data_IF_869483296008
#
_entry.id   IF_869483296008
#
_cell.length_a   1.000
_cell.length_b   1.000
_cell.length_c   1.000
_cell.angle_alpha   90.00
_cell.angle_beta   90.00
_cell.angle_gamma   90.00
#
_symmetry.space_group_name_H-M   'P 1'
#
loop_
_entity.id
_entity.type
_entity.pdbx_description
1 polymer ?
#
# COMPACT_ATOMS: atom_id res chain seq x y z
N UNK A 1 -28.59 10.01 20.20
CA UNK A 1 -27.73 10.81 19.12
C UNK A 1 -26.18 11.37 19.71
N UNK A 2 -26.02 11.66 20.91
CA UNK A 2 -24.89 12.19 21.62
C UNK A 2 -23.64 11.30 20.79
N UNK A 3 -23.73 9.83 20.81
CA UNK A 3 -22.78 9.06 20.98
C UNK A 3 -21.81 8.97 19.47
N UNK A 4 -22.88 8.89 18.10
CA UNK A 4 -22.30 9.80 16.90
C UNK A 4 -21.41 10.80 16.73
N UNK A 5 -21.82 12.44 17.52
CA UNK A 5 -21.40 13.00 17.84
C UNK A 5 -19.69 12.82 18.17
N UNK A 6 -20.05 12.68 19.61
CA UNK A 6 -18.83 12.12 20.06
C UNK A 6 -17.87 11.73 19.15
N UNK A 7 -18.01 10.27 18.89
CA UNK A 7 -17.00 9.09 17.64
C UNK A 7 -16.44 9.86 16.64
N UNK A 8 -17.64 11.07 16.36
CA UNK A 8 -17.38 12.12 14.47
C UNK A 8 -15.98 13.04 15.16
N UNK A 9 -16.32 14.10 16.41
CA UNK A 9 -15.34 14.55 16.90
C UNK A 9 -14.00 13.81 17.66
N UNK A 10 -13.81 13.17 17.90
CA UNK A 10 -12.79 11.70 18.61
C UNK A 10 -12.09 11.56 17.33
N UNK A 11 -12.81 11.59 16.34
CA UNK A 11 -11.88 10.66 15.02
C UNK A 11 -11.51 11.63 14.71
N UNK A 12 -11.99 12.93 14.51
CA UNK A 12 -11.17 14.00 13.66
C UNK A 12 -10.23 14.74 14.78
N UNK A 13 -10.28 14.76 16.00
CA UNK A 13 -9.18 14.64 17.39
C UNK A 13 -7.96 14.27 16.94
N UNK A 14 -8.45 12.48 17.00
CA UNK A 14 -6.88 11.23 16.37
C UNK A 14 -6.71 12.22 15.12
N UNK A 15 -7.12 12.09 14.51
CA UNK A 15 -6.66 12.35 13.02
C UNK A 15 -5.76 13.27 13.15
N UNK A 16 -6.28 14.78 13.64
CA UNK A 16 -5.59 15.64 13.62
C UNK A 16 -4.13 15.93 14.70
N UNK A 17 -4.44 14.73 15.57
CA UNK A 17 -3.34 14.70 16.60
C UNK A 17 -2.33 13.91 16.16
N UNK A 18 -2.93 12.77 15.48
CA UNK A 18 -2.14 12.04 14.69
C UNK A 18 -1.27 12.35 13.39
N UNK A 19 -1.37 13.05 12.90
CA UNK A 19 -1.08 14.17 11.32
C UNK A 19 0.09 15.48 12.09
N UNK A 20 -0.08 15.82 13.18
CA UNK A 20 0.40 16.61 13.82
C UNK A 20 1.80 16.22 14.01
N UNK A 21 1.55 14.82 15.21
CA UNK A 21 2.95 14.38 15.72
C UNK A 21 3.54 13.77 14.68
N UNK A 22 3.31 12.70 13.58
CA UNK A 22 3.96 12.38 12.38
C UNK A 22 4.45 13.28 11.60
N UNK A 23 4.38 14.58 11.82
CA UNK A 23 4.88 15.98 10.64
C UNK A 23 6.10 16.07 11.61
N UNK A 24 5.93 15.95 12.92
CA UNK A 24 6.71 16.57 13.86
C UNK A 24 8.28 15.35 14.17
N UNK A 25 7.87 14.32 14.02
CA UNK A 25 8.70 12.62 13.95
C UNK A 25 8.16 12.04 13.27
N UNK A 26 8.88 11.97 12.17
CA UNK A 26 8.85 11.33 10.99
C UNK A 26 8.72 9.57 11.05
N UNK A 27 9.71 9.25 12.29
CA UNK A 27 9.76 7.94 12.44
C UNK A 27 8.83 7.23 12.22
N UNK A 28 7.10 7.90 13.06
CA UNK A 28 5.59 6.82 12.92
C UNK A 28 5.65 7.10 11.69
N UNK A 29 5.92 7.77 10.51
CA UNK A 29 5.47 7.61 9.38
C UNK A 29 6.31 6.85 8.57
N UNK A 30 7.91 6.35 8.87
CA UNK A 30 8.43 5.60 8.49
C UNK A 30 8.15 4.08 8.87
N UNK A 31 8.33 4.09 9.78
CA UNK A 31 7.49 2.48 10.00
C UNK A 31 5.92 2.09 9.82
N UNK A 32 5.47 3.31 9.40
CA UNK A 32 3.59 2.87 8.51
C UNK A 32 4.20 2.32 7.09
N UNK A 33 5.57 3.56 6.45
CA UNK A 33 5.93 2.96 5.10
C UNK A 33 6.56 1.79 5.35
N UNK A 34 7.36 1.22 6.13
CA UNK A 34 7.83 0.00 6.18
C UNK A 34 6.68 -1.26 6.16
N UNK A 35 5.48 -1.05 6.70
CA UNK A 35 4.53 -2.53 6.41
C UNK A 35 3.86 -2.13 5.17
N UNK A 36 3.16 -0.35 4.96
CA UNK A 36 2.21 -0.39 3.87
C UNK A 36 3.41 -0.97 2.54
N UNK A 37 4.37 0.54 2.41
CA UNK A 37 5.65 0.32 1.40
C UNK A 37 5.10 -1.34 0.50
N UNK A 38 5.87 -2.31 1.23
CA UNK A 38 5.70 -4.03 0.62
C UNK A 38 4.18 -4.58 0.32
N UNK A 39 3.43 -4.14 1.03
CA UNK A 39 2.23 -4.63 0.90
C UNK A 39 1.44 -4.05 -0.30
N UNK A 40 1.86 -2.37 -0.17
CA UNK A 40 1.09 -1.22 -1.52
C UNK A 40 1.99 -2.26 -2.79
N UNK A 41 3.30 -2.43 -3.00
CA UNK A 41 4.20 -2.86 -3.73
C UNK A 41 3.50 -4.18 -4.15
N UNK A 42 3.15 -5.24 -2.87
CA UNK A 42 2.51 -6.25 -3.73
C UNK A 42 1.35 -6.13 -4.13
N UNK A 43 0.25 -5.72 -4.04
CA UNK A 43 -1.19 -4.86 -4.49
C UNK A 43 -1.23 -4.35 -5.78
N UNK A 44 -0.33 -3.69 -5.95
CA UNK A 44 0.15 -2.95 -7.50
C UNK A 44 1.05 -3.69 -8.16
N UNK A 45 1.65 -4.93 -7.91
CA UNK A 45 2.29 -5.65 -9.07
C UNK A 45 2.01 -6.83 -9.32
N UNK A 46 1.86 -7.26 -8.02
CA UNK A 46 1.77 -8.81 -7.83
C UNK A 46 0.27 -9.28 -8.16
N UNK A 47 -0.66 -8.51 -7.68
CA UNK A 47 -1.92 -8.70 -7.90
C UNK A 47 -2.43 -8.55 -8.75
N UNK A 48 -2.10 -7.39 -10.13
CA UNK A 48 -3.21 -7.27 -11.26
C UNK A 48 -2.30 -9.05 -12.44
N UNK A 49 -1.03 -9.47 -12.12
CA UNK A 49 -0.28 -10.31 -12.46
C UNK A 49 -1.41 -12.01 -12.08
N UNK A 50 -1.25 -11.82 -10.50
CA UNK A 50 -1.98 -13.11 -10.17
C UNK A 50 -3.74 -12.67 -11.06
N UNK A 51 -4.07 -11.72 -10.87
CA UNK A 51 -5.15 -12.08 -11.74
C UNK A 51 -5.68 -11.99 -12.79
N UNK A 52 -4.45 -11.94 -14.06
CA UNK A 52 -4.51 -12.10 -15.41
C UNK A 52 -4.40 -13.78 -15.36
N UNK A 53 -3.74 -14.10 -14.79
CA UNK A 53 -3.54 -15.93 -14.47
C UNK A 53 -4.35 -16.70 -14.00
N UNK A 54 -5.59 -16.24 -13.25
CA UNK A 54 -6.20 -16.95 -12.40
C UNK A 54 -7.79 -16.55 -12.94
N UNK A 55 -7.83 -15.59 -13.40
CA UNK A 55 -9.02 -15.28 -14.14
C UNK A 55 -9.34 -15.67 -15.42
N UNK A 56 -10.52 -16.42 -15.89
CA UNK A 56 -10.47 -16.60 -17.77
C UNK A 56 -10.96 -15.65 -18.26
N UNK A 57 -11.58 -14.92 -17.99
CA UNK A 57 -12.54 -13.62 -18.81
C UNK A 57 -10.66 -12.72 -19.06
N UNK A 58 -9.93 -12.50 -18.43
CA UNK A 58 -8.81 -11.74 -18.23
C UNK A 58 -7.34 -12.25 -19.07
N UNK A 59 -7.71 -13.64 -19.70
CA UNK A 59 -6.84 -14.20 -20.74
C UNK A 59 -6.41 -13.51 -21.80
N UNK A 60 -7.72 -12.84 -22.36
CA UNK A 60 -7.07 -11.56 -23.88
C UNK A 60 -6.11 -10.67 -23.15
N UNK A 61 -5.52 -9.97 -22.16
CA UNK A 61 -4.97 -9.28 -21.53
C UNK A 61 -3.94 -10.11 -20.99
N UNK A 62 -3.61 -10.78 -22.09
CA UNK A 62 -1.92 -11.95 -21.50
C UNK A 62 -1.10 -10.87 -22.41
N UNK A 63 -0.74 -10.29 -22.25
CA UNK A 63 0.51 -9.60 -23.28
C UNK A 63 1.88 -10.07 -22.93
N UNK A 64 3.31 -10.06 -23.41
CA UNK A 64 4.28 -10.35 -23.33
C UNK A 64 5.20 -9.03 -22.16
N UNK A 65 4.20 -8.01 -22.50
CA UNK A 65 4.03 -6.36 -20.97
C UNK A 65 3.80 -6.99 -19.70
N UNK A 66 3.02 -7.86 -19.67
CA UNK A 66 2.85 -8.76 -18.30
C UNK A 66 4.30 -9.27 -17.86
N UNK A 67 4.87 -9.81 -18.53
CA UNK A 67 6.42 -9.73 -17.50
C UNK A 67 7.04 -9.00 -16.99
N UNK A 68 7.30 -7.85 -18.01
CA UNK A 68 8.02 -6.85 -17.83
C UNK A 68 7.58 -6.01 -16.60
N UNK A 69 5.92 -5.95 -16.37
CA UNK A 69 5.33 -5.43 -15.26
C UNK A 69 5.42 -5.97 -13.36
N UNK A 70 5.54 -7.50 -14.00
CA UNK A 70 6.11 -8.74 -13.13
C UNK A 70 7.80 -8.46 -12.36
N UNK A 71 8.48 -8.22 -13.42
CA UNK A 71 9.87 -7.89 -13.15
C UNK A 71 9.83 -6.57 -12.60
N UNK A 72 9.76 -5.18 -12.96
CA UNK A 72 9.60 -4.15 -12.31
C UNK A 72 8.84 -3.94 -11.12
N UNK A 73 8.24 -4.92 -10.88
CA UNK A 73 7.42 -5.33 -9.58
C UNK A 73 8.51 -5.78 -8.64
N UNK A 74 9.08 -6.99 -9.22
CA UNK A 74 9.71 -7.58 -8.22
C UNK A 74 11.24 -6.82 -7.73
N UNK A 75 11.73 -6.02 -9.10
CA UNK A 75 12.51 -4.95 -8.53
C UNK A 75 11.89 -3.93 -7.64
N UNK A 76 10.93 -3.40 -7.82
CA UNK A 76 10.55 -2.23 -6.80
C UNK A 76 10.24 -3.27 -5.07
N UNK A 77 9.43 -4.38 -5.33
CA UNK A 77 9.56 -4.82 -3.91
C UNK A 77 10.84 -5.27 -3.57
N UNK A 78 11.68 -5.59 -4.59
CA UNK A 78 13.60 -5.74 -3.62
C UNK A 78 13.69 -4.26 -3.31
N UNK A 79 13.62 -3.16 -4.16
CA UNK A 79 14.08 -2.28 -3.52
C UNK A 79 13.61 -1.30 -2.35
N UNK A 80 12.71 -2.04 -1.50
CA UNK A 80 11.65 -1.74 -0.70
C UNK A 80 11.98 -2.31 0.70
N UNK A 81 12.51 -3.94 0.27
CA UNK A 81 12.70 -4.51 1.41
C UNK A 81 14.35 -3.84 1.78
N UNK A 82 15.22 -3.50 0.20
CA UNK A 82 16.90 -3.48 0.92
C UNK A 82 16.82 -2.42 1.51
N UNK A 83 15.81 -1.25 1.30
CA UNK A 83 15.57 -0.06 1.94
C UNK A 83 15.34 0.06 3.67
N UNK A 84 14.60 -1.18 3.62
CA UNK A 84 14.20 -1.62 4.84
C UNK A 84 14.99 -2.21 5.95
N UNK A 85 15.85 -2.96 5.30
CA UNK A 85 17.05 -3.33 6.27
C UNK A 85 18.41 -2.54 6.37
#
# INVERSE_FOLDING_TARGET
MAARTTQRISAVVLFLLTWAATVWNPSALHIIETISGPLIAAILFILPMYAVRTVPAMRQYRALSNVFVLLMGLIALSALIYGLI
#
